data_IF_149275704598
#
_entry.id   IF_149275704598
#
_cell.length_a   1.000
_cell.length_b   1.000
_cell.length_c   1.000
_cell.angle_alpha   90.00
_cell.angle_beta   90.00
_cell.angle_gamma   90.00
#
_symmetry.space_group_name_H-M   'P 1'
#
loop_
_entity.id
_entity.type
_entity.pdbx_description
1 polymer ?
#
# COMPACT_ATOMS: atom_id res chain seq x y z
N UNK A 1 -4.44 -6.79 14.24
CA UNK A 1 -5.56 -7.36 13.47
C UNK A 1 -4.66 -8.48 12.65
N UNK A 2 -5.71 -9.91 13.05
CA UNK A 2 -4.97 -10.97 12.22
C UNK A 2 -5.50 -11.16 10.75
N UNK A 3 -4.45 -10.75 10.05
CA UNK A 3 -4.55 -10.53 8.32
C UNK A 3 -5.19 -12.00 7.87
N UNK A 4 -4.13 -13.21 8.38
CA UNK A 4 -4.06 -14.11 7.99
C UNK A 4 -5.81 -14.73 7.66
N UNK A 5 -5.94 -15.03 8.71
CA UNK A 5 -7.91 -14.62 8.94
C UNK A 5 -8.57 -14.28 7.38
N UNK A 6 -8.33 -13.02 7.10
CA UNK A 6 -8.60 -12.61 6.33
C UNK A 6 -8.70 -13.09 4.66
N UNK A 7 -7.35 -12.77 4.86
CA UNK A 7 -6.92 -13.75 3.58
C UNK A 7 -7.49 -15.37 3.60
N UNK A 8 -7.47 -16.01 4.48
CA UNK A 8 -8.15 -17.34 4.63
C UNK A 8 -9.67 -17.28 4.03
N UNK A 9 -10.70 -16.01 4.30
CA UNK A 9 -11.62 -16.31 3.84
C UNK A 9 -11.67 -15.60 2.63
N UNK A 10 -10.80 -15.57 1.70
CA UNK A 10 -11.21 -14.98 0.62
C UNK A 10 -10.98 -16.19 -0.99
N UNK A 11 -11.91 -16.07 -1.15
CA UNK A 11 -12.48 -16.63 -2.63
C UNK A 11 -13.30 -15.99 -3.85
N UNK A 12 -13.07 -16.27 -4.69
CA UNK A 12 -14.08 -15.68 -6.25
C UNK A 12 -14.04 -14.21 -6.14
N UNK A 13 -13.10 -13.60 -5.48
CA UNK A 13 -12.87 -12.22 -5.13
C UNK A 13 -13.80 -11.55 -4.56
N UNK A 14 -14.54 -12.07 -3.53
CA UNK A 14 -15.81 -11.98 -2.39
C UNK A 14 -15.20 -10.44 -2.05
N UNK A 15 -14.36 -10.45 -1.16
CA UNK A 15 -13.19 -9.49 -0.19
C UNK A 15 -12.44 -8.76 -1.30
N UNK A 16 -12.16 -7.96 -0.18
CA UNK A 16 -10.83 -6.83 -0.88
C UNK A 16 -10.01 -6.56 0.60
N UNK A 17 -8.66 -7.23 0.68
CA UNK A 17 -7.68 -6.51 1.78
C UNK A 17 -6.61 -5.89 1.38
N UNK A 18 -6.84 -4.87 1.91
CA UNK A 18 -5.31 -3.61 1.44
C UNK A 18 -5.03 -3.42 2.89
N UNK A 19 -3.56 -2.79 2.59
CA UNK A 19 -2.40 -2.81 3.63
C UNK A 19 -1.92 -1.30 3.20
N UNK A 20 -2.61 0.14 3.09
CA UNK A 20 -1.79 1.18 2.32
C UNK A 20 -0.44 1.43 3.15
N UNK A 21 0.20 2.00 2.53
CA UNK A 21 1.50 2.85 3.02
C UNK A 21 1.37 3.95 3.14
N UNK A 22 1.30 5.06 2.21
CA UNK A 22 1.11 5.85 1.83
C UNK A 22 -0.05 6.84 2.41
N UNK A 23 -0.71 8.05 2.71
CA UNK A 23 -1.30 8.64 2.68
C UNK A 23 -2.62 8.94 1.13
N UNK A 24 -1.78 8.94 0.20
CA UNK A 24 -2.39 8.90 -0.80
C UNK A 24 -3.04 7.70 -0.97
N UNK A 25 -2.48 7.06 -1.08
CA UNK A 25 -3.29 5.24 -0.82
C UNK A 25 -4.10 5.42 -0.53
N UNK A 26 -4.40 5.93 1.27
CA UNK A 26 -5.73 5.79 1.85
C UNK A 26 -6.49 6.06 0.84
N UNK A 27 -6.00 7.99 0.88
CA UNK A 27 -7.55 8.33 0.15
C UNK A 27 -7.94 7.57 -1.39
N UNK A 28 -7.32 7.33 -2.10
CA UNK A 28 -7.63 6.50 -3.37
C UNK A 28 -8.44 5.44 -3.43
N UNK A 29 -8.10 4.44 -2.23
CA UNK A 29 -8.80 3.75 -1.88
C UNK A 29 -10.08 4.25 -1.27
N UNK A 30 -10.29 4.65 -0.36
CA UNK A 30 -11.67 5.37 0.45
C UNK A 30 -12.90 5.68 -0.89
N UNK A 31 -11.96 6.28 -1.60
CA UNK A 31 -12.79 7.30 -3.17
C UNK A 31 -13.55 5.35 -4.14
N UNK A 32 -12.26 4.96 -4.35
CA UNK A 32 -12.39 3.55 -4.68
C UNK A 32 -13.71 3.02 -4.43
N UNK A 33 -14.24 2.71 -3.31
CA UNK A 33 -15.17 2.39 -2.41
C UNK A 33 -16.48 2.54 -2.41
N UNK A 34 -16.50 4.13 -3.09
CA UNK A 34 -17.77 4.46 -3.50
C UNK A 34 -18.29 4.74 -4.95
N UNK A 35 -17.11 5.23 -5.56
CA UNK A 35 -16.77 6.06 -6.96
C UNK A 35 -17.23 4.50 -7.71
N UNK A 36 -16.58 3.47 -8.05
CA UNK A 36 -16.75 2.37 -8.32
C UNK A 36 -17.96 1.68 -8.57
N UNK A 37 -18.60 1.17 -9.68
CA UNK A 37 -20.15 0.74 -9.29
C UNK A 37 -19.90 -1.18 -9.24
N UNK A 38 -18.91 -0.88 -8.20
CA UNK A 38 -19.10 -2.14 -7.21
C UNK A 38 -19.39 -2.05 -5.56
N UNK A 39 -19.91 -2.96 -5.07
CA UNK A 39 -19.51 -2.98 -3.72
C UNK A 39 -19.65 -4.57 -3.17
N UNK A 40 -18.09 -4.23 -3.03
CA UNK A 40 -17.42 -5.49 -1.83
C UNK A 40 -16.60 -5.12 -0.94
N UNK A 41 -16.99 -5.64 0.32
CA UNK A 41 -16.28 -5.76 1.79
C UNK A 41 -14.90 -5.19 1.05
N UNK A 42 -14.23 -4.08 1.82
CA UNK A 42 -13.17 -3.63 1.95
C UNK A 42 -12.51 -3.69 3.72
N UNK A 43 -11.62 -4.67 3.62
CA UNK A 43 -11.06 -4.82 4.93
C UNK A 43 -9.85 -3.68 4.61
N UNK A 44 -9.60 -2.74 5.99
CA UNK A 44 -8.39 -2.44 5.32
C UNK A 44 -7.19 -2.38 6.75
N UNK A 45 -6.02 -2.83 6.66
CA UNK A 45 -4.90 -3.04 8.07
C UNK A 45 -4.49 -1.61 8.10
N UNK A 46 -4.82 -0.72 8.81
CA UNK A 46 -4.73 0.51 8.84
C UNK A 46 -3.41 0.47 10.16
N UNK A 47 -2.08 1.09 9.44
CA UNK A 47 -1.11 1.11 10.20
C UNK A 47 -0.56 2.75 10.81
N UNK A 48 -0.42 1.77 12.37
CA UNK A 48 -0.72 2.96 13.34
C UNK A 48 0.50 3.78 13.62
N UNK A 49 2.03 3.29 13.72
CA UNK A 49 3.57 3.91 13.29
C UNK A 49 3.11 4.54 11.86
N UNK A 50 2.83 4.42 10.80
CA UNK A 50 2.45 5.53 10.00
C UNK A 50 1.76 6.57 10.40
N UNK A 51 1.07 7.20 10.84
CA UNK A 51 0.44 8.18 11.31
C UNK A 51 1.32 9.20 11.51
N UNK A 52 2.60 9.17 11.81
CA UNK A 52 3.48 10.46 12.17
C UNK A 52 4.93 9.86 12.00
N UNK A 53 5.16 9.14 11.15
CA UNK A 53 6.15 8.75 9.50
C UNK A 53 6.63 9.96 9.37
N UNK A 54 8.15 10.30 8.88
CA UNK A 54 8.43 11.17 8.30
C UNK A 54 8.32 10.99 6.88
N UNK A 55 8.71 9.34 6.59
CA UNK A 55 8.55 9.25 5.22
C UNK A 55 7.29 9.49 4.43
N UNK A 56 6.13 8.78 5.72
CA UNK A 56 5.34 8.51 5.26
C UNK A 56 4.08 9.88 4.81
N UNK A 57 4.48 10.56 3.84
CA UNK A 57 3.82 11.79 3.21
C UNK A 57 3.48 11.21 2.25
N UNK A 58 2.69 12.55 1.18
CA UNK A 58 1.92 12.36 -0.01
C UNK A 58 1.77 13.85 -0.20
N UNK A 59 2.11 13.93 -1.53
CA UNK A 59 1.91 15.44 -1.96
C UNK A 59 0.29 15.73 -2.67
N UNK A 60 0.13 17.12 -2.71
CA UNK A 60 -1.50 16.74 -3.13
C UNK A 60 -1.63 16.78 -4.80
N UNK A 61 -0.43 16.89 -5.38
CA UNK A 61 -0.57 16.30 -6.90
C UNK A 61 -0.63 14.64 -7.50
N UNK A 62 -0.20 14.33 -5.68
CA UNK A 62 -0.70 12.57 -5.63
C UNK A 62 -2.03 12.29 -5.08
N UNK A 63 -2.84 13.00 -4.91
CA UNK A 63 -3.83 13.19 -4.57
C UNK A 63 -4.99 13.56 -5.67
N UNK A 64 -4.74 14.82 -6.44
CA UNK A 64 -5.18 15.54 -7.64
C UNK A 64 -4.99 14.12 -9.05
N UNK A 65 -3.98 13.86 -9.04
CA UNK A 65 -3.38 13.21 -10.45
C UNK A 65 -3.48 11.78 -10.39
N UNK A 66 -3.11 11.71 -8.96
CA UNK A 66 -3.06 9.91 -8.65
C UNK A 66 -3.98 9.31 -8.38
N UNK A 67 -4.03 6.99 -8.44
CA UNK A 67 -4.80 6.64 -8.08
C UNK A 67 -4.40 5.49 -7.18
N UNK A 68 -5.55 4.60 -7.40
CA UNK A 68 -5.03 3.62 -6.11
C UNK A 68 -3.81 2.61 -7.42
N UNK A 69 -2.83 2.68 -6.28
CA UNK A 69 -1.88 1.36 -7.19
C UNK A 69 -2.16 0.11 -6.27
N UNK A 70 -2.41 -0.78 -6.86
CA UNK A 70 -2.20 -2.51 -6.09
C UNK A 70 -0.95 -2.83 -5.73
N UNK A 71 0.31 -2.49 -6.43
CA UNK A 71 1.43 -2.51 -6.63
C UNK A 71 2.41 -1.43 -6.84
N UNK A 72 2.80 -1.05 -5.88
CA UNK A 72 3.77 0.12 -6.26
C UNK A 72 5.36 -0.05 -5.95
N UNK A 73 5.46 0.56 -6.97
CA UNK A 73 7.19 0.31 -7.53
C UNK A 73 8.48 0.63 -7.12
N UNK A 74 9.55 0.13 -6.94
CA UNK A 74 10.61 0.85 -6.14
C UNK A 74 10.24 2.35 -6.47
N UNK A 75 10.91 3.25 -5.51
CA UNK A 75 11.07 4.67 -5.31
C UNK A 75 11.96 5.45 -5.79
N UNK A 76 13.43 4.30 -5.44
CA UNK A 76 14.11 4.88 -5.79
C UNK A 76 15.33 4.82 -6.95
N UNK A 77 15.68 5.56 -7.83
CA UNK A 77 16.16 4.88 -8.99
C UNK A 77 17.56 4.10 -8.89
N UNK A 78 16.91 3.04 -9.11
CA UNK A 78 18.37 1.97 -9.07
C UNK A 78 18.26 1.43 -10.75
N UNK A 79 19.60 1.12 -11.07
CA UNK A 79 19.66 0.62 -12.10
C UNK A 79 19.09 -1.46 -12.65
N UNK A 80 18.01 -1.76 -13.20
CA UNK A 80 17.21 -3.10 -13.14
C UNK A 80 17.94 -3.45 -13.36
N UNK A 81 19.16 -3.48 -14.48
CA UNK A 81 20.05 -4.89 -14.22
C UNK A 81 21.62 -5.45 -13.34
N UNK A 82 21.26 -4.68 -12.43
CA UNK A 82 22.45 -4.67 -11.59
C UNK A 82 21.25 -5.38 -9.96
N UNK A 83 19.93 -5.43 -10.17
CA UNK A 83 19.28 -5.89 -8.94
C UNK A 83 19.06 -7.14 -9.19
N UNK A 84 20.19 -7.83 -8.22
CA UNK A 84 19.94 -9.48 -7.98
C UNK A 84 18.89 -10.18 -7.06
N UNK A 85 18.27 -9.06 -6.13
CA UNK A 85 16.98 -9.38 -5.42
C UNK A 85 16.41 -8.49 -5.08
N UNK A 86 14.64 -9.08 -5.42
CA UNK A 86 13.51 -8.01 -5.51
C UNK A 86 12.53 -8.79 -3.37
N UNK A 87 12.56 -8.13 -2.92
CA UNK A 87 12.04 -7.78 -1.86
C UNK A 87 10.54 -7.54 -2.10
N UNK A 88 9.22 -8.30 -2.00
CA UNK A 88 8.13 -8.07 -1.84
C UNK A 88 7.74 -7.97 -0.30
N UNK A 89 7.01 -6.94 -0.04
CA UNK A 89 6.63 -6.46 1.04
C UNK A 89 5.08 -5.70 1.07
N UNK A 90 4.60 -5.45 2.68
CA UNK A 90 3.58 -4.38 2.47
C UNK A 90 3.52 -4.64 3.69
N UNK A 91 2.82 -2.93 3.99
CA UNK A 91 2.21 -2.64 5.14
C UNK A 91 3.55 -1.65 5.62
N UNK A 92 4.02 -1.35 6.81
CA UNK A 92 4.92 -0.71 7.75
C UNK A 92 6.34 -1.07 7.28
N UNK A 93 6.64 -2.41 7.35
CA UNK A 93 7.62 -3.02 7.17
C UNK A 93 8.29 -2.46 5.46
N UNK A 94 7.81 -2.09 4.91
CA UNK A 94 8.87 -1.04 3.87
C UNK A 94 9.59 -0.15 4.05
N UNK A 95 9.61 0.58 5.20
CA UNK A 95 10.51 1.80 5.91
C UNK A 95 11.19 1.39 6.24
N UNK A 96 11.18 -0.01 7.48
CA UNK A 96 12.23 -0.42 8.01
C UNK A 96 13.12 -0.85 7.02
N UNK A 97 12.63 -2.09 5.28
CA UNK A 97 13.85 -2.10 4.57
C UNK A 97 14.11 -1.07 3.68
N UNK A 98 13.69 0.11 3.37
CA UNK A 98 14.22 1.50 2.87
C UNK A 98 15.07 2.02 3.80
N UNK A 99 15.19 2.07 5.03
CA UNK A 99 15.80 2.68 5.92
C UNK A 99 17.44 1.60 5.65
N UNK A 100 16.85 0.49 6.07
CA UNK A 100 18.46 -0.18 5.85
C UNK A 100 18.58 -0.52 4.55
N UNK A 101 18.36 -0.16 3.70
CA UNK A 101 19.16 -0.23 2.43
C UNK A 101 19.63 1.02 2.22
N UNK A 102 18.91 2.29 2.51
CA UNK A 102 19.82 3.60 2.36
C UNK A 102 21.10 3.88 3.37
N UNK A 103 20.93 3.16 4.08
CA UNK A 103 21.91 3.16 5.37
C UNK A 103 23.18 2.20 5.18
#
# INVERSE_FOLDING_TARGET
>A
ARLERYLQLCAEQNIQVCVPTTPAQVYHMLRRQVIRPLRKPLVVMTPKSLLRHKLAISTLEDLANGSFQTVIPEIDSLDPKKVDRVVLCSGKVYYDLLEKRRA
#
